data_IF_446574284364
#
_entry.id   IF_446574284364
#
_cell.length_a   1.000
_cell.length_b   1.000
_cell.length_c   1.000
_cell.angle_alpha   90.00
_cell.angle_beta   90.00
_cell.angle_gamma   90.00
#
_symmetry.space_group_name_H-M   'P 1'
#
loop_
_entity.id
_entity.type
_entity.pdbx_description
1 polymer ?
#
# COMPACT_ATOMS: atom_id res chain seq x y z
N UNK A 1 8.83 -11.45 17.23
CA UNK A 1 10.33 -11.85 16.78
C UNK A 1 10.59 -11.28 15.64
N UNK A 2 11.77 -10.69 14.92
CA UNK A 2 12.37 -10.69 13.58
C UNK A 2 11.44 -11.49 12.23
N UNK A 3 11.58 -12.33 12.30
CA UNK A 3 11.35 -13.34 11.46
C UNK A 3 9.56 -13.41 11.31
N UNK A 4 8.92 -13.15 12.25
CA UNK A 4 7.52 -13.22 12.05
C UNK A 4 7.03 -11.70 11.29
N UNK A 5 7.39 -10.42 11.84
CA UNK A 5 7.58 -9.29 11.28
C UNK A 5 8.01 -9.25 9.62
N UNK A 6 8.66 -9.92 9.55
CA UNK A 6 9.33 -10.15 7.50
C UNK A 6 8.14 -10.81 7.28
N UNK A 7 7.82 -12.29 7.76
CA UNK A 7 6.89 -12.88 7.09
C UNK A 7 4.92 -11.93 6.96
N UNK A 8 5.12 -10.96 8.23
CA UNK A 8 3.98 -10.17 8.05
C UNK A 8 3.88 -9.34 7.00
N UNK A 9 4.79 -8.64 6.86
CA UNK A 9 5.42 -7.79 5.56
C UNK A 9 5.08 -8.25 4.34
N UNK A 10 5.96 -9.15 3.86
CA UNK A 10 5.24 -9.93 3.21
C UNK A 10 3.76 -10.47 2.61
N UNK A 11 4.03 -11.05 3.85
CA UNK A 11 2.04 -11.28 3.39
C UNK A 11 1.48 -10.44 3.13
N UNK A 12 1.08 -9.04 3.85
CA UNK A 12 0.67 -7.67 3.37
C UNK A 12 0.58 -7.22 2.07
N UNK A 13 2.29 -7.67 1.40
CA UNK A 13 2.88 -6.98 0.34
C UNK A 13 1.76 -8.17 -0.36
N UNK A 14 1.43 -9.29 -0.67
CA UNK A 14 1.20 -9.89 -1.69
C UNK A 14 -0.66 -9.72 -1.16
N UNK A 15 -0.88 -9.80 0.16
CA UNK A 15 -2.34 -9.44 -0.02
C UNK A 15 -3.27 -8.67 -0.79
N UNK A 16 -2.32 -7.07 -0.71
CA UNK A 16 -2.61 -5.25 -1.21
C UNK A 16 -2.68 -5.65 -2.27
N UNK A 17 -1.72 -6.87 -3.31
CA UNK A 17 -1.98 -7.38 -4.47
C UNK A 17 -2.74 -8.34 -5.38
N UNK A 18 -3.60 -8.92 -3.83
CA UNK A 18 -4.32 -10.26 -4.48
C UNK A 18 -5.73 -9.93 -4.25
N UNK A 19 -6.05 -8.67 -3.36
CA UNK A 19 -7.10 -8.45 -2.54
C UNK A 19 -7.67 -7.57 -2.52
N UNK A 20 -8.86 -6.79 -2.16
CA UNK A 20 -9.45 -6.00 -1.95
C UNK A 20 -9.30 -5.53 -0.33
N UNK A 21 -9.05 -4.37 0.51
CA UNK A 21 -8.74 -4.16 1.64
C UNK A 21 -10.01 -4.75 2.18
N UNK A 22 -9.89 -6.07 2.99
CA UNK A 22 -10.77 -6.38 3.88
C UNK A 22 -11.61 -5.33 5.13
N UNK A 23 -10.85 -4.25 5.45
CA UNK A 23 -12.35 -3.53 6.09
C UNK A 23 -11.88 -1.74 5.67
N UNK A 24 -12.76 -0.62 5.59
CA UNK A 24 -12.45 0.21 5.22
C UNK A 24 -11.15 1.10 5.55
N UNK A 25 -10.98 0.76 6.99
CA UNK A 25 -9.76 1.61 7.76
C UNK A 25 -8.78 1.05 7.23
N UNK A 26 -8.86 -0.18 6.36
CA UNK A 26 -7.35 -0.79 5.47
C UNK A 26 -7.13 0.47 4.80
N UNK A 27 -8.28 0.80 3.90
CA UNK A 27 -8.14 1.29 2.44
C UNK A 27 -6.81 2.44 2.21
N UNK A 28 -7.03 3.31 2.88
CA UNK A 28 -5.91 4.40 3.12
C UNK A 28 -4.02 3.57 3.14
N UNK A 29 -4.02 2.27 3.26
CA UNK A 29 -2.94 1.39 3.69
C UNK A 29 -2.27 0.81 1.74
N UNK A 30 -3.58 0.39 1.41
CA UNK A 30 -3.67 -0.50 0.05
C UNK A 30 -3.70 0.88 -0.88
N UNK A 31 -4.10 2.29 -0.88
CA UNK A 31 -4.20 3.34 -1.82
C UNK A 31 -3.01 3.72 -1.57
N UNK A 32 -2.29 4.19 -0.28
CA UNK A 32 -0.62 4.58 -0.59
C UNK A 32 0.40 3.75 -1.03
N UNK A 33 0.19 2.55 -1.34
CA UNK A 33 1.15 1.70 -1.68
C UNK A 33 0.71 1.34 -3.00
N UNK A 34 -0.70 0.93 -3.22
CA UNK A 34 -0.98 1.02 -5.41
C UNK A 34 -0.18 2.42 -5.46
N UNK A 35 -0.29 3.82 -5.18
CA UNK A 35 0.40 4.88 -5.46
C UNK A 35 1.77 5.12 -5.38
N UNK A 36 2.27 4.22 -4.62
CA UNK A 36 3.70 3.86 -4.99
C UNK A 36 4.53 2.66 -5.96
N UNK A 37 3.47 2.21 -6.38
CA UNK A 37 3.94 1.41 -7.58
C UNK A 37 3.68 2.15 -9.04
N UNK A 38 2.83 3.08 -8.94
CA UNK A 38 2.46 3.71 -10.20
C UNK A 38 2.82 5.16 -10.30
N UNK A 39 3.01 5.92 -9.07
CA UNK A 39 2.83 7.57 -9.36
C UNK A 39 4.09 8.02 -8.88
N UNK A 40 4.47 7.73 -7.60
CA UNK A 40 5.94 8.38 -6.65
C UNK A 40 6.73 7.39 -5.81
N UNK A 41 7.13 6.41 -6.88
CA UNK A 41 7.95 5.42 -6.06
C UNK A 41 9.05 6.05 -5.02
N UNK A 42 9.31 7.22 -4.44
CA UNK A 42 9.74 8.00 -3.21
C UNK A 42 8.96 8.45 -2.55
N UNK A 43 7.34 7.68 -2.40
CA UNK A 43 7.05 7.93 -1.11
C UNK A 43 6.16 6.64 -1.18
N UNK A 44 5.37 6.45 -0.03
CA UNK A 44 4.46 5.25 0.38
C UNK A 44 5.19 4.28 0.55
N UNK A 45 6.37 4.04 1.40
CA UNK A 45 7.37 3.04 1.40
C UNK A 45 6.30 2.02 2.41
N UNK A 46 5.10 2.48 3.62
CA UNK A 46 4.76 1.84 4.43
C UNK A 46 3.61 0.43 3.84
N UNK A 47 4.22 -0.98 3.41
CA UNK A 47 3.49 -1.91 3.67
C UNK A 47 2.79 -2.63 4.35
N UNK A 48 3.04 -2.70 5.30
CA UNK A 48 2.40 -3.36 6.80
C UNK A 48 1.34 -1.75 7.78
N UNK A 49 2.08 -0.84 7.34
CA UNK A 49 1.45 0.42 8.15
C UNK A 49 2.21 1.59 7.43
N UNK A 50 1.28 2.25 7.85
CA UNK A 50 1.42 4.01 7.50
C UNK A 50 2.13 5.15 8.38
N UNK A 51 2.77 4.25 9.49
CA UNK A 51 2.75 4.97 10.35
C UNK A 51 4.13 5.36 9.70
N UNK A 52 5.11 4.89 9.55
CA UNK A 52 6.91 5.64 8.95
C UNK A 52 6.75 6.58 7.98
N UNK A 53 5.54 6.37 7.24
CA UNK A 53 5.27 7.92 5.67
C UNK A 53 4.81 8.74 6.82
N UNK A 54 4.21 8.41 8.23
CA UNK A 54 3.88 9.85 8.43
C UNK A 54 5.30 10.76 9.44
N UNK A 55 5.95 9.70 9.61
CA UNK A 55 6.62 10.11 10.65
C UNK A 55 8.54 10.98 9.51
N UNK A 56 8.37 10.13 8.69
CA UNK A 56 9.12 10.73 7.43
C UNK A 56 8.87 11.36 5.97
N UNK A 57 7.41 11.92 6.24
CA UNK A 57 6.77 12.86 5.56
C UNK A 57 6.47 12.22 4.27
N UNK A 58 6.52 10.66 3.95
CA UNK A 58 6.78 10.22 2.67
C UNK A 58 5.19 9.72 2.32
N UNK A 59 4.10 10.07 3.25
CA UNK A 59 2.78 9.29 3.38
C UNK A 59 1.86 10.51 1.93
N UNK A 60 1.67 9.51 1.52
CA UNK A 60 0.98 10.64 0.12
C UNK A 60 -0.51 11.17 0.19
N UNK A 61 -0.86 12.17 -0.11
CA UNK A 61 -2.34 13.18 0.82
C UNK A 61 -3.54 12.21 -0.25
N UNK A 62 -3.99 11.53 0.21
CA UNK A 62 -4.76 10.92 -0.07
C UNK A 62 -5.99 11.38 -0.61
N UNK A 63 -6.51 12.82 -0.13
CA UNK A 63 -7.46 13.80 -0.78
C UNK A 63 -7.67 13.92 -2.19
N UNK A 64 -6.21 14.48 -2.19
CA UNK A 64 -5.63 15.55 -3.31
C UNK A 64 -5.23 14.43 -4.54
N UNK A 65 -5.05 13.33 -4.38
CA UNK A 65 -4.10 12.04 -4.68
C UNK A 65 -5.61 10.94 -4.99
N UNK A 66 -6.00 11.10 -6.18
CA UNK A 66 -6.69 10.27 -6.78
C UNK A 66 -6.32 9.03 -7.74
N UNK A 67 -6.88 7.73 -6.87
CA UNK A 67 -6.53 6.03 -7.75
C UNK A 67 -6.90 6.16 -9.21
N UNK A 68 -5.59 6.01 -9.84
CA UNK A 68 -6.15 5.19 -11.11
C UNK A 68 -6.84 4.01 -11.35
N UNK A 69 -7.86 3.58 -11.28
CA UNK A 69 -8.43 2.05 -11.28
C UNK A 69 -7.83 1.55 -12.28
N UNK A 70 -7.30 1.93 -13.42
CA UNK A 70 -6.71 0.79 -14.46
C UNK A 70 -5.56 0.27 -13.94
N UNK A 71 -4.50 1.18 -13.72
CA UNK A 71 -2.59 1.33 -12.86
C UNK A 71 -3.08 0.26 -11.59
N UNK A 72 -4.44 0.57 -10.76
CA UNK A 72 -4.60 -0.12 -9.91
C UNK A 72 -4.65 -1.73 -10.25
N UNK A 73 -5.51 -1.89 -11.39
CA UNK A 73 -6.14 -3.37 -11.56
C UNK A 73 -4.84 -4.29 -12.20
N UNK A 74 -3.77 -3.34 -13.08
CA UNK A 74 -2.41 -3.71 -13.40
C UNK A 74 -1.75 -4.47 -12.61
N UNK A 75 -1.50 -3.68 -11.38
CA UNK A 75 -0.77 -4.12 -9.83
C UNK A 75 -1.48 -5.69 -9.12
N UNK A 76 -2.78 -6.05 -9.86
CA UNK A 76 -3.45 -7.33 -8.87
C UNK A 76 -3.07 -8.30 -10.09
N UNK A 77 -2.34 -9.37 -8.37
CA UNK A 77 -2.38 -10.90 -9.30
C UNK A 77 -3.41 -10.92 -10.09
N UNK A 78 -3.02 -11.59 -11.17
CA UNK A 78 -4.34 -12.67 -12.13
C UNK A 78 -4.42 -13.64 -11.38
N UNK A 79 -5.70 -14.08 -11.18
CA UNK A 79 -6.63 -15.25 -10.36
C UNK A 79 -6.07 -16.42 -11.62
#
# INVERSE_FOLDING_TARGET
>A
GFMLGYLIYGTMHFAIHAWNPPFKWMKPLWRNHHLHHYKHSDMGFGVSSTLWDHVFGTMFDLKKEKEDKEKTKELMFTK
#
